data_IF_350353523297
#
_entry.id   IF_350353523297
#
_cell.length_a   1.000
_cell.length_b   1.000
_cell.length_c   1.000
_cell.angle_alpha   90.00
_cell.angle_beta   90.00
_cell.angle_gamma   90.00
#
_symmetry.space_group_name_H-M   'P 1'
#
loop_
_entity.id
_entity.type
_entity.pdbx_description
1 polymer ?
#
# COMPACT_ATOMS: atom_id res chain seq x y z
N UNK A 1 -4.67 -19.18 -13.30
CA UNK A 1 -4.95 -18.36 -14.34
C UNK A 1 -5.09 -17.03 -14.39
N UNK A 2 -5.06 -16.58 -12.81
CA UNK A 2 -5.81 -15.24 -12.14
C UNK A 2 -4.11 -13.88 -12.21
N UNK A 3 -3.38 -15.01 -11.98
CA UNK A 3 -2.17 -13.58 -11.29
C UNK A 3 -1.84 -12.62 -12.86
N UNK A 4 -1.85 -13.37 -13.84
CA UNK A 4 -1.84 -12.51 -15.24
C UNK A 4 -2.63 -11.41 -15.50
N UNK A 5 -4.00 -11.62 -15.14
CA UNK A 5 -5.44 -11.11 -15.31
C UNK A 5 -4.92 -9.67 -14.58
N UNK A 6 -4.76 -9.90 -12.64
CA UNK A 6 -4.01 -8.95 -12.14
C UNK A 6 -3.53 -8.10 -11.96
N UNK A 7 -2.29 -8.68 -12.33
CA UNK A 7 -1.07 -7.84 -12.88
C UNK A 7 -0.96 -7.18 -13.91
N UNK A 8 -1.91 -7.37 -15.02
CA UNK A 8 -2.22 -6.83 -16.58
C UNK A 8 -3.51 -5.65 -15.80
N UNK A 9 -3.76 -5.86 -14.78
CA UNK A 9 -5.22 -4.11 -14.24
C UNK A 9 -4.31 -3.11 -13.51
N UNK A 10 -3.48 -4.00 -12.85
CA UNK A 10 -2.62 -3.02 -11.67
C UNK A 10 -1.51 -2.16 -12.98
N UNK A 11 -1.06 -2.68 -13.75
CA UNK A 11 -0.49 -2.24 -14.58
C UNK A 11 -1.14 -0.89 -15.72
N UNK A 12 -2.11 -0.77 -15.35
CA UNK A 12 -2.62 0.35 -16.24
C UNK A 12 -2.80 1.65 -14.96
N UNK A 13 -2.49 1.34 -13.83
CA UNK A 13 -3.14 2.72 -13.48
C UNK A 13 -1.32 3.07 -12.71
N UNK A 14 0.24 2.56 -13.68
CA UNK A 14 1.33 2.63 -12.68
C UNK A 14 2.32 3.90 -13.69
N UNK A 15 2.90 4.72 -13.25
CA UNK A 15 3.61 5.16 -14.11
C UNK A 15 4.83 5.03 -14.51
N UNK A 16 5.12 5.14 -15.95
CA UNK A 16 6.02 5.01 -16.93
C UNK A 16 7.27 4.28 -16.31
N UNK A 17 8.02 4.53 -14.90
CA UNK A 17 9.20 3.95 -14.34
C UNK A 17 8.53 3.05 -12.66
N UNK A 18 6.96 3.05 -12.86
CA UNK A 18 6.70 2.38 -11.49
C UNK A 18 6.31 0.68 -11.93
N UNK A 19 6.63 0.09 -10.70
CA UNK A 19 6.74 -0.91 -10.78
C UNK A 19 6.21 -1.57 -9.43
N UNK A 20 5.60 -2.80 -9.40
CA UNK A 20 4.45 -3.67 -8.88
C UNK A 20 5.74 -4.29 -8.21
N UNK A 21 6.04 -4.52 -6.97
CA UNK A 21 6.73 -5.53 -5.87
C UNK A 21 5.81 -6.51 -5.30
N UNK A 22 4.91 -6.04 -5.35
CA UNK A 22 4.03 -7.25 -4.64
C UNK A 22 2.18 -6.69 -4.53
N UNK A 23 1.61 -7.67 -4.80
CA UNK A 23 0.04 -7.50 -4.96
C UNK A 23 -0.59 -8.60 -4.56
N UNK A 24 -1.48 -8.69 -3.85
CA UNK A 24 -2.26 -9.71 -3.16
C UNK A 24 -4.14 -8.81 -3.51
N UNK A 25 -5.07 -10.31 -3.53
CA UNK A 25 -6.46 -10.06 -3.69
C UNK A 25 -6.60 -9.32 -2.42
N UNK A 26 -7.60 -8.52 -1.91
CA UNK A 26 -7.73 -8.03 -0.87
C UNK A 26 -8.93 -7.45 -0.57
N UNK A 27 -10.29 -7.05 0.38
CA UNK A 27 -11.05 -6.37 0.57
C UNK A 27 -10.81 -4.63 1.45
N UNK A 28 -11.24 -3.86 0.54
CA UNK A 28 -11.30 -2.86 1.13
C UNK A 28 -12.87 -1.75 1.16
N UNK A 29 -13.60 -1.67 2.24
CA UNK A 29 -14.83 -1.15 2.12
C UNK A 29 -15.90 -2.30 1.79
N UNK A 30 -15.64 -3.48 1.80
CA UNK A 30 -16.88 -4.21 1.53
C UNK A 30 -16.89 -4.68 -0.44
N UNK A 31 -15.57 -4.32 -0.80
CA UNK A 31 -15.37 -4.18 -2.05
C UNK A 31 -14.18 -5.27 -2.56
N UNK A 32 -14.08 -6.26 -3.10
CA UNK A 32 -13.50 -7.61 -3.31
C UNK A 32 -12.07 -6.54 -4.74
N UNK A 33 -11.03 -6.61 -3.99
CA UNK A 33 -10.18 -5.74 -5.07
C UNK A 33 -8.80 -6.38 -5.38
N UNK A 34 -7.82 -5.87 -5.70
CA UNK A 34 -6.41 -6.09 -5.98
C UNK A 34 -5.60 -5.01 -5.24
N UNK A 35 -5.13 -5.09 -4.21
CA UNK A 35 -3.52 -4.56 -3.36
C UNK A 35 -2.18 -4.82 -4.07
N UNK A 36 -2.00 -3.49 -4.30
CA UNK A 36 -0.65 -3.62 -5.06
C UNK A 36 0.47 -2.77 -4.07
N UNK A 37 1.49 -2.99 -4.22
CA UNK A 37 2.52 -2.31 -3.54
C UNK A 37 3.64 -1.83 -4.96
N UNK A 38 3.95 -0.68 -4.60
CA UNK A 38 5.39 -0.10 -5.79
C UNK A 38 6.29 0.54 -5.18
N UNK A 39 7.32 0.85 -6.08
CA UNK A 39 8.27 1.93 -4.96
C UNK A 39 7.85 3.51 -4.29
N UNK A 40 6.70 3.66 -5.32
CA UNK A 40 5.90 5.29 -4.90
C UNK A 40 4.77 5.14 -3.77
N UNK A 41 3.81 4.29 -3.80
CA UNK A 41 3.06 4.16 -3.42
C UNK A 41 2.27 2.92 -3.47
N UNK A 42 1.55 2.57 -2.33
CA UNK A 42 -0.17 1.50 -2.16
C UNK A 42 -0.57 1.82 -3.34
N UNK A 43 -1.68 1.23 -3.94
CA UNK A 43 -2.81 1.05 -4.72
C UNK A 43 -3.87 -0.01 -5.07
N UNK A 44 -4.88 0.00 -4.51
CA UNK A 44 -6.08 -0.88 -4.68
C UNK A 44 -7.20 -0.52 -5.95
N UNK A 45 -7.45 -1.34 -6.45
CA UNK A 45 -7.93 -1.31 -7.81
C UNK A 45 -9.69 -2.19 -7.78
N UNK A 46 -10.33 -2.12 -7.91
CA UNK A 46 -12.28 -3.02 -7.54
C UNK A 46 -12.75 -2.85 -9.30
N UNK A 47 -12.74 -3.67 -10.08
CA UNK A 47 -13.18 -3.39 -11.20
C UNK A 47 -14.96 -4.45 -11.24
N UNK A 48 -16.17 -3.73 -11.01
CA UNK A 48 -16.89 -4.34 -10.92
C UNK A 48 -17.40 -4.47 -13.01
N UNK A 49 -18.20 -5.34 -13.17
CA UNK A 49 -18.63 -5.87 -14.42
C UNK A 49 -19.59 -4.78 -14.94
N UNK A 50 -20.47 -4.18 -13.92
CA UNK A 50 -20.73 -2.78 -14.64
C UNK A 50 -21.34 -1.64 -13.55
N UNK A 51 -19.68 -1.53 -13.28
CA UNK A 51 -19.76 -0.29 -12.69
C UNK A 51 -18.27 0.94 -13.04
N UNK A 52 -17.65 1.61 -12.94
CA UNK A 52 -16.77 2.54 -12.99
C UNK A 52 -15.57 1.34 -12.06
N UNK A 53 -14.35 1.22 -12.72
CA UNK A 53 -13.25 0.71 -11.96
C UNK A 53 -13.11 2.25 -11.21
N UNK A 54 -13.13 1.13 -9.45
CA UNK A 54 -12.50 2.13 -8.37
C UNK A 54 -11.32 1.84 -8.39
N UNK A 55 -10.14 3.25 -7.87
CA UNK A 55 -9.15 3.03 -8.03
C UNK A 55 -8.85 3.92 -6.43
N UNK A 56 -8.10 3.67 -5.64
CA UNK A 56 -7.77 3.85 -4.78
C UNK A 56 -6.09 4.02 -4.55
N UNK A 57 -5.70 4.91 -3.78
CA UNK A 57 -4.01 4.83 -4.10
C UNK A 57 -3.94 5.91 -2.47
N UNK A 58 -2.64 5.21 -1.89
CA UNK A 58 -2.17 6.07 -0.66
C UNK A 58 -0.53 6.12 -1.08
N UNK A 59 -0.10 7.26 -0.47
CA UNK A 59 1.16 7.54 -1.08
C UNK A 59 1.96 7.08 0.57
N UNK A 60 3.27 6.82 0.91
CA UNK A 60 4.28 6.39 1.85
C UNK A 60 4.44 7.48 2.64
N UNK A 61 4.37 8.68 2.50
CA UNK A 61 4.59 9.98 2.90
C UNK A 61 3.17 10.61 4.12
N UNK A 62 2.43 9.81 3.49
CA UNK A 62 1.11 10.63 4.07
C UNK A 62 0.98 9.03 5.66
N UNK A 63 1.58 8.34 5.52
CA UNK A 63 1.42 7.17 6.56
C UNK A 63 1.94 7.00 8.00
N UNK A 64 1.54 7.30 8.64
CA UNK A 64 2.11 7.39 9.91
C UNK A 64 2.68 5.95 10.15
N UNK A 65 1.44 5.28 10.50
CA UNK A 65 2.50 3.79 10.73
C UNK A 65 1.32 2.51 10.49
N UNK A 66 2.17 1.45 10.61
CA UNK A 66 1.21 0.25 9.81
C UNK A 66 0.70 -0.86 10.90
N UNK A 67 0.10 -1.39 10.76
CA UNK A 67 -0.38 -2.62 11.85
C UNK A 67 -1.07 -3.73 11.08
N UNK A 68 -0.21 -4.91 10.84
CA UNK A 68 -0.57 -6.53 10.61
C UNK A 68 -1.25 -6.77 11.82
N UNK A 69 -2.28 -7.51 11.80
CA UNK A 69 -3.12 -8.38 12.88
C UNK A 69 -3.35 -9.48 12.33
N UNK A 70 -2.97 -10.93 12.51
CA UNK A 70 -3.53 -12.16 12.30
C UNK A 70 -4.84 -12.58 12.97
N UNK A 71 -5.99 -13.14 12.61
CA UNK A 71 -7.13 -13.03 13.03
C UNK A 71 -7.32 -14.33 12.80
N UNK A 72 -8.27 -15.40 13.04
CA UNK A 72 -8.81 -16.59 13.50
C UNK A 72 -9.73 -16.42 11.59
N UNK A 73 -8.66 -16.95 10.84
CA UNK A 73 -9.25 -17.42 9.57
C UNK A 73 -8.96 -16.11 8.67
N UNK A 74 -8.72 -14.84 9.04
CA UNK A 74 -8.65 -13.56 8.36
C UNK A 74 -7.43 -13.10 8.75
N UNK A 75 -6.64 -12.10 7.70
CA UNK A 75 -5.74 -11.16 8.21
C UNK A 75 -5.84 -9.52 7.55
N UNK A 76 -6.09 -9.04 8.74
CA UNK A 76 -6.03 -7.45 8.42
C UNK A 76 -4.83 -6.47 8.40
N UNK A 77 -4.83 -5.56 7.23
CA UNK A 77 -3.91 -4.57 7.02
C UNK A 77 -4.44 -3.10 7.58
N UNK A 78 -3.71 -2.19 8.34
CA UNK A 78 -4.24 -1.30 9.01
C UNK A 78 -3.59 -0.09 8.67
N UNK A 79 -3.22 0.86 7.80
CA UNK A 79 -2.69 1.52 7.62
C UNK A 79 -3.27 3.15 8.30
N UNK A 80 -2.59 3.47 9.53
CA UNK A 80 -2.88 4.75 9.57
C UNK A 80 -2.33 5.86 9.27
N UNK A 81 -3.10 6.71 8.58
CA UNK A 81 -3.21 7.99 7.84
C UNK A 81 -3.46 9.49 8.61
N UNK A 82 -2.62 10.95 8.65
CA UNK A 82 -3.65 11.68 9.65
C UNK A 82 -5.07 12.07 9.45
N UNK A 83 -5.05 11.75 8.08
CA UNK A 83 -6.76 11.72 8.32
C UNK A 83 -7.89 10.76 8.32
N UNK A 84 -7.22 9.52 8.79
CA UNK A 84 -7.99 8.40 9.05
C UNK A 84 -7.63 7.01 8.69
N UNK A 85 -7.84 5.94 8.77
CA UNK A 85 -7.65 4.94 8.71
C UNK A 85 -8.07 4.35 7.63
N UNK A 86 -7.12 3.72 6.58
CA UNK A 86 -7.47 2.13 5.83
C UNK A 86 -7.48 0.67 6.04
N UNK A 87 -8.14 0.21 6.20
CA UNK A 87 -8.33 -1.30 6.32
C UNK A 87 -8.14 -2.16 5.30
N UNK A 88 -7.45 -2.91 4.94
CA UNK A 88 -7.39 -4.45 3.73
C UNK A 88 -7.17 -5.45 4.54
N UNK A 89 -8.26 -5.77 4.09
CA UNK A 89 -9.14 -7.28 4.85
C UNK A 89 -8.35 -8.63 3.31
N UNK A 90 -7.69 -9.55 3.89
CA UNK A 90 -8.08 -10.71 3.51
C UNK A 90 -8.16 -12.36 4.15
N UNK A 91 -8.88 -13.07 3.35
CA UNK A 91 -8.92 -14.15 3.85
C UNK A 91 -7.54 -15.19 3.97
N UNK A 92 -7.54 -16.09 4.85
CA UNK A 92 -6.20 -17.03 5.14
C UNK A 92 -5.58 -17.55 4.12
N UNK A 93 -6.54 -18.04 3.18
CA UNK A 93 -6.04 -18.89 1.83
C UNK A 93 -5.69 -18.01 0.65
N UNK A 94 -5.38 -16.85 1.07
CA UNK A 94 -5.39 -15.59 -0.27
C UNK A 94 -3.99 -15.03 0.46
N UNK A 95 -2.72 -14.89 -0.30
CA UNK A 95 -1.97 -14.54 -0.43
C UNK A 95 -1.54 -12.97 0.86
N UNK A 96 -0.38 -13.53 1.70
CA UNK A 96 -0.30 -12.68 3.33
C UNK A 96 -0.13 -11.05 2.92
N UNK A 97 -1.06 -10.83 3.19
CA UNK A 97 -1.20 -9.49 3.93
C UNK A 97 0.54 -9.01 4.87
N UNK A 98 0.75 -10.11 5.02
CA UNK A 98 2.27 -9.85 6.00
C UNK A 98 3.00 -9.26 5.51
N UNK A 99 3.00 -9.59 4.18
CA UNK A 99 4.40 -9.45 3.08
C UNK A 99 3.79 -8.06 2.55
N UNK A 100 2.85 -7.41 2.22
CA UNK A 100 1.99 -6.74 1.95
C UNK A 100 2.74 -5.25 2.98
N UNK A 101 3.02 -6.09 4.10
CA UNK A 101 2.98 -4.65 5.87
C UNK A 101 4.77 -4.24 5.79
N UNK A 102 5.53 -5.80 5.12
CA UNK A 102 6.94 -5.79 5.77
C UNK A 102 7.56 -4.76 4.59
N UNK A 103 6.95 -4.88 3.03
CA UNK A 103 7.13 -4.07 2.34
C UNK A 103 6.99 -2.69 2.88
N UNK A 104 5.86 -2.48 2.91
CA UNK A 104 5.39 -1.05 3.00
C UNK A 104 5.70 -0.45 4.22
N UNK A 105 6.12 -1.15 5.31
CA UNK A 105 7.39 -1.08 6.24
C UNK A 105 8.26 0.00 6.01
N UNK A 106 8.77 -0.65 5.17
CA UNK A 106 10.38 -0.38 5.15
C UNK A 106 10.42 0.44 3.59
N UNK A 107 9.35 0.94 2.99
CA UNK A 107 8.91 2.29 2.08
C UNK A 107 8.85 3.45 3.13
N UNK A 108 8.27 3.32 4.14
CA UNK A 108 7.58 4.35 5.17
C UNK A 108 8.47 4.41 5.83
N UNK A 109 9.55 3.97 6.56
CA UNK A 109 10.87 4.16 7.32
C UNK A 109 12.29 4.80 6.42
N UNK A 110 12.58 4.45 5.54
CA UNK A 110 13.06 5.14 4.23
C UNK A 110 12.44 6.64 3.98
N UNK A 111 11.35 6.95 4.24
CA UNK A 111 10.70 8.02 3.68
C UNK A 111 10.87 9.11 4.97
N UNK A 112 10.92 8.47 6.05
CA UNK A 112 10.51 9.09 7.53
C UNK A 112 12.69 9.35 7.64
N UNK A 113 13.26 8.37 7.48
CA UNK A 113 14.92 8.41 7.51
C UNK A 113 15.23 9.47 6.22
N UNK A 114 14.83 9.77 5.82
CA UNK A 114 15.28 11.11 4.36
C UNK A 114 15.16 11.85 5.07
N UNK A 115 13.77 12.67 5.38
CA UNK A 115 13.21 13.38 6.47
C UNK A 115 13.76 14.04 7.13
N UNK A 116 14.34 12.99 8.11
CA UNK A 116 14.83 13.42 9.44
C UNK A 116 16.53 13.71 8.90
N UNK A 117 17.26 13.04 7.55
CA UNK A 117 18.06 13.73 7.41
C UNK A 117 18.46 15.23 6.65
N UNK A 118 17.20 15.36 6.06
CA UNK A 118 17.31 16.75 5.47
C UNK A 118 16.67 17.58 6.61
N UNK A 119 16.10 17.75 7.62
CA UNK A 119 16.08 18.30 8.42
C UNK A 119 17.10 18.88 9.18
N UNK A 120 18.07 17.60 9.63
CA UNK A 120 19.46 18.03 10.12
C UNK A 120 20.27 18.57 9.56
N UNK A 121 20.20 18.34 7.92
CA UNK A 121 21.35 19.53 7.21
C UNK A 121 20.85 20.65 7.55
N UNK A 122 19.72 20.93 6.65
CA UNK A 122 19.11 21.94 6.75
C UNK A 122 19.54 22.64 8.26
N UNK A 123 19.00 22.76 9.50
CA UNK A 123 19.92 22.71 10.64
C UNK A 123 20.76 23.42 10.96
N UNK A 124 22.26 22.33 10.74
CA UNK A 124 22.94 22.62 10.34
C UNK A 124 23.73 24.06 9.51
N UNK A 125 22.99 24.03 8.88
CA UNK A 125 23.48 25.40 7.68
C UNK A 125 22.67 26.39 8.62
N UNK A 126 22.07 26.42 9.20
CA UNK A 126 20.96 27.06 9.81
C UNK A 126 22.26 28.19 10.69
N UNK A 127 23.04 27.13 11.64
CA UNK A 127 24.08 27.31 12.86
C UNK A 127 25.81 27.94 12.45
N UNK A 128 25.75 28.04 11.27
CA UNK A 128 26.67 28.63 10.10
C UNK A 128 26.16 29.81 9.68
#
# INVERSE_FOLDING_TARGET
MGQKRDLKELSTYLDEEERIFLYVQSKLDERTGILGVTQNRILFTHKPLLKPAYLDTTSYDSIDYILYTEGTGEGELSIHLNNGDIKYMTSHRLIHLKGVSDIVRMFVNNHQRDLLYRNTFNRKQLLE
#
